data_IF_200405647635
#
_entry.id   IF_200405647635
#
_cell.length_a   1.000
_cell.length_b   1.000
_cell.length_c   1.000
_cell.angle_alpha   90.00
_cell.angle_beta   90.00
_cell.angle_gamma   90.00
#
_symmetry.space_group_name_H-M   'P 1'
#
loop_
_entity.id
_entity.type
_entity.pdbx_description
1 polymer ?
#
# COMPACT_ATOMS: atom_id res chain seq x y z
N UNK A 1 -17.32 32.70 -20.07
CA UNK A 1 -18.09 31.32 -19.20
C UNK A 1 -16.73 30.59 -19.59
N UNK A 2 -15.70 30.37 -18.37
CA UNK A 2 -14.47 29.84 -18.25
C UNK A 2 -14.81 28.50 -17.86
N UNK A 3 -14.80 27.30 -18.44
CA UNK A 3 -14.47 25.99 -18.21
C UNK A 3 -13.19 26.07 -17.50
N UNK A 4 -13.19 26.15 -16.39
CA UNK A 4 -11.51 26.13 -15.50
C UNK A 4 -11.94 24.55 -15.82
N UNK A 5 -10.78 23.93 -16.62
CA UNK A 5 -10.52 22.45 -16.48
C UNK A 5 -10.13 22.34 -14.79
N UNK A 6 -11.27 21.66 -13.74
CA UNK A 6 -10.04 21.16 -12.67
C UNK A 6 -9.43 20.04 -13.19
N UNK A 7 -8.52 20.45 -13.42
CA UNK A 7 -6.90 19.23 -13.18
C UNK A 7 -7.46 18.73 -11.96
N UNK A 8 -8.45 17.41 -11.72
CA UNK A 8 -8.64 16.60 -10.61
C UNK A 8 -7.68 15.82 -10.40
N UNK A 9 -7.02 16.00 -9.55
CA UNK A 9 -5.18 15.45 -9.13
C UNK A 9 -5.93 14.03 -8.99
N UNK A 10 -5.25 12.91 -10.17
CA UNK A 10 -5.48 11.84 -9.84
C UNK A 10 -5.07 10.81 -8.92
N UNK A 11 -5.38 10.16 -8.42
CA UNK A 11 -4.95 8.78 -7.32
C UNK A 11 -4.18 8.03 -7.94
N UNK A 12 -3.07 7.68 -7.27
CA UNK A 12 -1.92 6.91 -7.58
C UNK A 12 -1.62 6.29 -6.68
N UNK A 13 -2.14 5.28 -6.47
CA UNK A 13 -1.59 3.82 -5.53
C UNK A 13 -0.18 3.18 -5.65
N UNK A 14 0.09 3.08 -4.16
CA UNK A 14 2.02 3.18 -3.51
C UNK A 14 1.95 2.12 -2.70
N UNK A 15 3.10 1.25 -3.09
CA UNK A 15 3.08 0.31 -2.00
C UNK A 15 4.81 0.90 -1.43
N UNK A 16 5.00 0.62 -0.25
CA UNK A 16 6.05 0.92 0.54
C UNK A 16 7.27 -0.01 0.80
N UNK A 17 8.36 0.02 -0.03
CA UNK A 17 9.64 -0.86 -0.33
C UNK A 17 10.76 -0.24 0.52
N UNK A 18 11.42 -0.82 1.30
CA UNK A 18 12.58 -0.55 1.90
C UNK A 18 13.60 -1.18 1.38
N UNK A 19 14.62 -0.47 1.22
CA UNK A 19 16.11 -1.07 0.98
C UNK A 19 16.78 -2.13 1.70
N UNK A 20 17.22 -3.44 1.10
CA UNK A 20 17.50 -4.11 2.60
C UNK A 20 18.97 -3.61 2.79
N UNK A 21 19.40 -3.60 4.21
CA UNK A 21 20.67 -2.89 4.58
C UNK A 21 20.87 -1.36 4.87
N UNK A 22 19.87 -0.93 4.00
CA UNK A 22 19.82 0.95 4.47
C UNK A 22 18.38 0.97 5.03
N UNK A 23 18.52 1.90 5.80
CA UNK A 23 17.25 2.79 6.52
C UNK A 23 16.10 3.36 5.87
N UNK A 24 16.24 3.65 4.45
CA UNK A 24 15.25 4.52 3.48
C UNK A 24 14.50 3.96 3.10
N UNK A 25 13.23 4.44 3.09
CA UNK A 25 11.93 3.72 2.43
C UNK A 25 11.47 4.56 1.24
N UNK A 26 10.83 3.63 0.38
CA UNK A 26 10.74 4.30 -0.94
C UNK A 26 8.96 4.02 -1.30
N UNK A 27 8.27 4.95 -1.95
CA UNK A 27 7.14 4.87 -2.28
C UNK A 27 6.91 4.24 -3.99
N UNK A 28 6.68 3.01 -3.42
CA UNK A 28 6.76 2.63 -5.45
C UNK A 28 5.19 3.03 -6.27
N UNK A 29 4.82 3.82 -6.99
CA UNK A 29 3.62 4.14 -8.06
C UNK A 29 3.94 2.95 -8.80
N UNK A 30 3.12 1.48 -8.87
CA UNK A 30 3.32 0.60 -9.84
C UNK A 30 3.39 1.24 -11.43
N UNK A 31 1.61 1.71 -11.12
CA UNK A 31 1.12 2.80 -12.63
C UNK A 31 0.85 3.87 -12.55
N UNK A 32 1.67 4.82 -13.18
CA UNK A 32 1.36 5.99 -13.59
C UNK A 32 0.68 6.70 -14.09
N UNK A 33 -0.49 7.71 -13.40
CA UNK A 33 -2.08 7.39 -14.22
C UNK A 33 -1.50 8.46 -15.03
N UNK A 34 -0.44 8.95 -15.85
CA UNK A 34 -0.04 9.54 -16.70
C UNK A 34 0.86 9.30 -17.84
N UNK A 35 1.82 8.19 -17.93
CA UNK A 35 2.73 7.06 -18.69
C UNK A 35 2.69 5.62 -18.62
N UNK A 36 1.87 5.05 -17.50
CA UNK A 36 1.62 3.84 -17.27
C UNK A 36 2.69 3.19 -16.61
N UNK A 37 3.96 4.03 -16.47
CA UNK A 37 5.56 3.67 -15.93
C UNK A 37 5.59 3.70 -14.40
N UNK A 38 6.21 2.30 -13.67
CA UNK A 38 6.78 2.50 -12.42
C UNK A 38 7.84 3.59 -12.38
N UNK A 39 6.78 4.24 -11.22
CA UNK A 39 8.04 5.02 -10.28
C UNK A 39 8.15 5.46 -9.34
N UNK A 40 8.94 5.56 -8.51
CA UNK A 40 9.41 5.91 -7.00
C UNK A 40 9.91 7.11 -6.43
N UNK A 41 9.30 7.41 -5.31
CA UNK A 41 9.19 8.50 -4.27
C UNK A 41 9.77 8.10 -3.10
N UNK A 42 10.70 9.06 -2.59
CA UNK A 42 10.97 8.89 -1.13
C UNK A 42 10.31 9.19 -0.04
N UNK A 43 10.10 8.25 0.43
CA UNK A 43 9.08 7.85 1.41
C UNK A 43 9.39 8.31 3.01
N UNK A 44 10.80 8.62 2.97
CA UNK A 44 11.55 8.99 4.30
C UNK A 44 12.59 7.91 4.74
N UNK A 45 13.25 7.91 5.91
CA UNK A 45 14.11 7.08 7.17
C UNK A 45 13.27 6.28 8.21
N UNK A 46 13.92 5.18 8.17
CA UNK A 46 13.32 4.57 9.85
C UNK A 46 13.26 5.25 11.46
N UNK A 47 14.34 6.22 11.02
CA UNK A 47 14.51 6.59 12.32
C UNK A 47 13.91 8.17 12.15
N UNK A 48 13.75 8.76 11.60
CA UNK A 48 12.92 9.66 11.57
C UNK A 48 11.29 10.31 10.85
N UNK A 49 11.03 9.53 10.30
CA UNK A 49 9.85 10.05 9.32
C UNK A 49 8.74 9.22 9.01
N UNK A 50 7.76 9.21 9.95
CA UNK A 50 6.56 8.30 9.70
C UNK A 50 6.35 7.95 7.89
N UNK A 51 6.63 7.16 7.08
CA UNK A 51 6.10 7.32 5.86
C UNK A 51 4.92 7.68 5.31
N UNK A 52 4.15 7.57 6.29
CA UNK A 52 2.66 8.30 6.11
C UNK A 52 2.25 9.74 6.43
N UNK A 53 3.16 10.66 6.59
CA UNK A 53 3.48 11.43 6.56
C UNK A 53 3.93 12.52 4.55
N UNK A 54 4.39 11.63 4.50
CA UNK A 54 4.64 12.05 2.86
C UNK A 54 3.73 11.46 1.43
N UNK A 55 2.36 10.40 2.24
CA UNK A 55 1.34 11.13 1.66
C UNK A 55 0.71 12.04 1.29
N UNK A 56 -0.15 11.86 -0.55
CA UNK A 56 -0.47 13.10 -0.56
C UNK A 56 -0.04 13.68 -2.19
N UNK A 57 -0.07 14.77 -2.27
CA UNK A 57 0.02 15.51 -3.59
C UNK A 57 1.50 15.59 -3.99
N UNK A 58 1.83 15.01 -5.02
CA UNK A 58 3.56 14.33 -5.46
C UNK A 58 3.69 15.16 -7.56
N UNK A 59 5.03 15.96 -7.57
CA UNK A 59 4.43 15.67 -9.17
C UNK A 59 5.12 14.51 -9.77
N UNK A 60 4.55 14.20 -10.85
CA UNK A 60 4.66 12.87 -11.91
C UNK A 60 5.92 13.08 -11.98
N UNK A 61 7.42 12.02 -11.62
CA UNK A 61 8.43 11.75 -11.84
C UNK A 61 8.68 12.20 -13.97
N UNK A 62 7.72 11.69 -14.59
CA UNK A 62 7.51 11.92 -15.90
C UNK A 62 6.88 13.18 -16.54
N UNK A 63 6.47 13.92 -15.71
CA UNK A 63 6.12 15.79 -15.91
C UNK A 63 5.78 16.52 -14.79
N UNK A 64 6.78 16.87 -14.57
CA UNK A 64 6.61 17.54 -13.12
C UNK A 64 5.87 19.18 -13.03
N UNK A 65 4.84 19.38 -14.41
CA UNK A 65 3.71 19.92 -13.84
C UNK A 65 2.37 19.30 -13.73
N UNK A 66 2.17 18.06 -13.86
CA UNK A 66 1.51 17.71 -13.24
C UNK A 66 1.27 16.75 -11.59
N UNK A 67 0.68 16.59 -11.50
CA UNK A 67 0.80 16.28 -10.12
C UNK A 67 -0.43 15.00 -9.55
N UNK A 68 0.03 13.87 -9.09
CA UNK A 68 -1.43 12.97 -8.59
C UNK A 68 -0.90 13.14 -6.88
N UNK A 69 -2.14 12.38 -6.40
CA UNK A 69 -2.44 12.12 -4.71
C UNK A 69 -1.95 10.20 -4.54
N UNK A 70 -0.92 10.84 -4.10
CA UNK A 70 -0.29 9.04 -3.26
C UNK A 70 -1.13 8.96 -2.17
N UNK A 71 -1.97 8.01 -2.40
CA UNK A 71 -2.94 6.87 -1.70
C UNK A 71 -2.41 5.72 -1.47
N UNK A 72 -2.34 4.65 -0.11
CA UNK A 72 -2.48 4.09 -0.18
C UNK A 72 -3.65 2.58 -0.67
N UNK A 73 -3.08 1.93 -1.44
CA UNK A 73 -4.16 0.90 -1.81
C UNK A 73 -5.04 0.30 -0.85
N UNK A 74 -6.35 0.22 -1.08
CA UNK A 74 -7.88 0.22 -0.09
C UNK A 74 -7.17 -1.49 0.39
N UNK A 75 -7.15 -1.40 2.05
CA UNK A 75 -6.54 -2.53 2.86
C UNK A 75 -7.68 -3.75 1.84
N UNK A 76 -6.98 -4.95 1.64
CA UNK A 76 -8.04 -5.98 0.88
C UNK A 76 -8.84 -6.58 2.31
N UNK A 77 -10.23 -6.49 2.26
CA UNK A 77 -11.16 -6.09 3.19
C UNK A 77 -10.61 -8.09 3.86
N UNK A 78 -10.37 -8.76 4.60
CA UNK A 78 -10.48 -9.82 5.05
C UNK A 78 -12.07 -9.89 5.05
N UNK A 79 -12.79 -10.91 4.08
CA UNK A 79 -14.07 -11.80 4.17
C UNK A 79 -14.29 -12.21 5.55
N UNK A 80 -15.33 -11.57 6.17
CA UNK A 80 -15.65 -12.28 7.20
C UNK A 80 -16.12 -13.85 7.42
N UNK A 81 -15.38 -14.71 7.88
CA UNK A 81 -15.44 -16.19 8.03
C UNK A 81 -14.14 -17.41 7.41
N UNK A 82 -12.93 -16.25 7.36
CA UNK A 82 -11.98 -16.97 6.54
C UNK A 82 -11.42 -17.59 8.07
N UNK A 83 -11.37 -16.94 9.66
CA UNK A 83 -10.98 -16.92 10.64
C UNK A 83 -11.88 -18.14 11.45
N UNK A 84 -13.06 -17.97 11.35
CA UNK A 84 -13.94 -19.37 11.85
C UNK A 84 -13.45 -20.86 11.23
N UNK A 85 -13.17 -20.55 9.79
CA UNK A 85 -12.45 -21.71 9.41
C UNK A 85 -11.13 -22.72 10.03
N UNK A 86 -10.37 -21.52 9.88
CA UNK A 86 -9.20 -21.79 10.93
C UNK A 86 -9.19 -22.23 12.19
N UNK A 87 -10.38 -21.64 13.02
CA UNK A 87 -10.41 -22.31 14.27
C UNK A 87 -11.12 -23.62 14.38
N UNK A 88 -12.26 -24.04 13.43
CA UNK A 88 -12.56 -25.34 13.49
C UNK A 88 -11.81 -26.35 12.71
N UNK A 89 -10.18 -26.57 12.05
CA UNK A 89 -9.30 -26.88 11.66
C UNK A 89 -8.52 -27.43 13.31
N UNK A 90 -8.42 -25.98 13.75
CA UNK A 90 -7.86 -26.38 15.11
C UNK A 90 -8.82 -27.80 16.32
N UNK A 91 -9.90 -27.16 16.50
CA UNK A 91 -11.19 -28.25 17.18
C UNK A 91 -10.52 -29.43 16.80
N UNK A 92 -10.75 -29.56 15.60
CA UNK A 92 -10.76 -31.31 15.75
C UNK A 92 -9.43 -32.25 15.37
N UNK A 93 -8.60 -31.86 16.42
CA UNK A 93 -6.77 -32.60 16.43
C UNK A 93 -6.82 -32.51 18.21
N UNK A 94 -8.10 -32.19 18.90
CA UNK A 94 -7.93 -31.90 20.13
C UNK A 94 -8.57 -33.16 20.78
N UNK A 95 -9.26 -34.12 19.81
CA UNK A 95 -10.13 -35.13 20.85
C UNK A 95 -9.52 -36.45 20.00
N UNK A 96 -8.58 -36.54 20.40
CA UNK A 96 -7.67 -38.00 20.19
C UNK A 96 -7.51 -38.08 21.70
N UNK A 97 -8.28 -39.03 22.15
CA UNK A 97 -8.10 -39.35 23.47
C UNK A 97 -6.32 -40.12 23.79
N UNK A 98 -5.64 -39.49 24.66
CA UNK A 98 -5.07 -40.25 24.99
C UNK A 98 -4.63 -40.95 26.01
N UNK A 99 -5.84 -42.11 26.20
CA UNK A 99 -5.88 -42.92 27.24
C UNK A 99 -6.39 -44.42 26.45
N UNK A 100 -5.76 -44.82 25.43
CA UNK A 100 -5.69 -45.94 25.05
C UNK A 100 -4.20 -46.70 24.48
N UNK A 101 -3.90 -47.30 25.52
CA UNK A 101 -2.49 -48.13 25.71
C UNK A 101 -1.20 -47.58 26.47
#
# INVERSE_FOLDING_TARGET
>A
MSKKSRRTVQPAYVTLRDLPGTRVMFWVVDACPYCGERHLHPAGNLRSADPGERLGEVAAPCDPERHYDLQLPPKPQRKKGKEARRKARRGGRLEADPDEW
#
